data_IF_001952814018
#
_entry.id   IF_001952814018
#
_cell.length_a   1.000
_cell.length_b   1.000
_cell.length_c   1.000
_cell.angle_alpha   90.00
_cell.angle_beta   90.00
_cell.angle_gamma   90.00
#
_symmetry.space_group_name_H-M   'P 1'
#
loop_
_entity.id
_entity.type
_entity.pdbx_description
1 polymer ?
#
# COMPACT_ATOMS: atom_id res chain seq x y z
N UNK A 1 11.02 -7.42 27.28
CA UNK A 1 11.41 -7.94 25.88
C UNK A 1 10.75 -9.10 25.40
N UNK A 2 10.12 -9.17 24.91
CA UNK A 2 8.48 -9.73 24.05
C UNK A 2 8.59 -10.94 24.35
N UNK A 3 7.70 -12.03 25.16
CA UNK A 3 8.08 -13.15 25.80
C UNK A 3 7.14 -14.30 25.43
N UNK A 4 7.43 -14.24 23.86
CA UNK A 4 6.78 -15.49 23.23
C UNK A 4 7.29 -15.69 21.90
N UNK A 5 6.81 -16.61 20.73
CA UNK A 5 7.71 -16.74 20.20
C UNK A 5 7.43 -15.37 18.33
N UNK A 6 8.39 -14.92 18.52
CA UNK A 6 8.12 -13.79 17.46
C UNK A 6 7.71 -14.32 16.15
N UNK A 7 8.47 -15.71 15.43
CA UNK A 7 7.97 -15.83 14.27
C UNK A 7 6.27 -16.19 13.94
N UNK A 8 5.77 -16.71 14.80
CA UNK A 8 4.69 -17.10 15.33
C UNK A 8 3.56 -15.80 15.34
N UNK A 9 4.44 -14.92 15.90
CA UNK A 9 3.51 -13.48 16.18
C UNK A 9 3.61 -12.64 14.79
N UNK A 10 4.59 -12.90 14.29
CA UNK A 10 5.16 -11.80 12.88
C UNK A 10 4.25 -12.60 11.85
N UNK A 11 4.51 -14.07 11.37
CA UNK A 11 3.21 -14.79 10.66
C UNK A 11 1.88 -14.87 10.63
N UNK A 12 1.42 -14.91 12.27
CA UNK A 12 -0.08 -14.68 12.63
C UNK A 12 -0.81 -13.55 13.18
N UNK A 13 -0.35 -12.90 14.01
CA UNK A 13 -0.11 -11.92 14.73
C UNK A 13 0.01 -10.38 14.16
N UNK A 14 0.73 -9.97 12.99
CA UNK A 14 0.65 -8.63 12.56
C UNK A 14 0.47 -8.71 10.62
N UNK A 15 0.24 -7.36 10.83
CA UNK A 15 -0.13 -7.29 9.53
C UNK A 15 0.78 -6.03 8.59
N UNK A 16 1.16 -6.25 7.22
CA UNK A 16 2.21 -5.37 6.64
C UNK A 16 2.11 -4.28 6.88
N UNK A 17 1.00 -3.18 7.28
CA UNK A 17 0.91 -2.17 7.20
C UNK A 17 1.82 -1.71 8.70
N UNK A 18 1.65 -2.76 9.76
CA UNK A 18 3.43 -2.65 11.11
C UNK A 18 4.45 -2.35 10.07
N UNK A 19 4.94 -2.72 9.55
CA UNK A 19 6.21 -2.36 8.71
C UNK A 19 6.53 -1.01 9.02
N UNK A 20 7.72 -0.24 9.64
CA UNK A 20 7.76 0.79 10.16
C UNK A 20 9.28 1.28 8.92
N UNK A 21 9.84 0.80 8.91
CA UNK A 21 11.40 1.31 8.24
C UNK A 21 12.14 -0.31 7.51
N UNK A 22 12.05 0.56 6.51
CA UNK A 22 13.00 -0.58 5.23
C UNK A 22 14.20 -0.23 4.74
N UNK A 23 15.00 -0.78 4.50
CA UNK A 23 16.31 -0.84 3.96
C UNK A 23 16.36 -1.59 2.66
N UNK A 24 17.10 -0.99 1.46
CA UNK A 24 17.45 -2.30 0.68
C UNK A 24 19.00 -1.57 0.08
N UNK A 25 20.07 -2.59 0.27
CA UNK A 25 21.28 -1.96 -0.56
C UNK A 25 21.83 -0.97 0.80
N UNK A 26 21.52 -1.11 1.81
CA UNK A 26 21.77 0.41 2.89
C UNK A 26 21.39 1.56 2.67
N UNK A 27 20.12 1.63 1.94
CA UNK A 27 19.66 3.08 1.55
C UNK A 27 18.25 2.89 2.20
N UNK A 28 17.61 3.83 2.70
CA UNK A 28 16.74 3.98 3.53
C UNK A 28 15.36 4.08 2.70
N UNK A 29 14.42 3.02 2.55
CA UNK A 29 13.48 3.51 1.21
C UNK A 29 12.00 3.56 1.86
N UNK A 30 11.87 2.99 3.16
CA UNK A 30 10.68 3.44 3.81
C UNK A 30 10.82 3.82 5.19
N UNK A 31 10.61 5.29 5.65
CA UNK A 31 11.11 5.88 7.24
C UNK A 31 9.81 6.07 7.71
N UNK A 32 9.21 5.74 9.27
CA UNK A 32 8.29 6.23 9.67
C UNK A 32 6.63 5.36 9.08
N UNK A 33 6.81 4.74 8.53
CA UNK A 33 5.96 3.91 7.30
C UNK A 33 5.41 5.10 6.74
N UNK A 34 6.32 5.83 5.73
CA UNK A 34 6.34 6.69 4.41
C UNK A 34 7.80 6.57 3.62
N UNK A 35 7.17 5.79 2.31
CA UNK A 35 8.60 5.56 1.17
C UNK A 35 9.20 7.26 1.37
N UNK A 36 10.57 7.10 1.09
CA UNK A 36 11.37 7.67 0.79
C UNK A 36 11.73 8.75 -0.43
N UNK A 37 11.76 7.67 -1.81
CA UNK A 37 11.72 7.75 -2.70
C UNK A 37 10.39 8.26 -4.21
N UNK A 38 9.46 8.59 -3.18
CA UNK A 38 8.08 8.13 -4.34
C UNK A 38 7.07 9.46 -3.45
N UNK A 39 6.68 10.61 -4.42
CA UNK A 39 5.37 11.23 -4.15
C UNK A 39 4.28 10.66 -4.01
N UNK A 40 3.53 9.78 -3.06
CA UNK A 40 2.67 9.26 -2.97
C UNK A 40 1.52 9.79 -3.46
N UNK A 41 1.28 11.16 -3.19
CA UNK A 41 -0.01 11.68 -3.37
C UNK A 41 -0.10 11.98 -4.96
N UNK A 42 0.95 12.43 -5.50
CA UNK A 42 1.31 12.49 -7.01
C UNK A 42 1.01 11.11 -7.69
N UNK A 43 1.27 9.71 -7.22
CA UNK A 43 1.47 8.72 -7.61
C UNK A 43 -0.26 8.21 -7.70
N UNK A 44 -0.88 8.72 -6.59
CA UNK A 44 -2.37 8.07 -6.30
C UNK A 44 -2.65 9.34 -7.39
N UNK A 45 -2.66 10.11 -7.96
CA UNK A 45 -3.60 10.77 -8.76
C UNK A 45 -2.83 10.33 -10.03
N UNK A 46 -1.73 10.28 -10.36
CA UNK A 46 -1.50 9.73 -11.63
C UNK A 46 -1.91 8.16 -11.87
N UNK A 47 -2.31 7.12 -10.97
CA UNK A 47 -3.06 6.32 -11.14
C UNK A 47 -4.66 6.18 -10.97
N UNK A 48 -5.22 7.19 -10.93
CA UNK A 48 -6.39 7.48 -10.81
C UNK A 48 -6.61 7.62 -12.21
N UNK A 49 -5.99 8.55 -12.25
CA UNK A 49 -6.10 9.19 -14.24
C UNK A 49 -6.08 8.06 -15.50
N UNK A 50 -4.70 7.31 -15.21
CA UNK A 50 -4.17 6.01 -15.84
C UNK A 50 -4.83 5.00 -15.81
N UNK A 51 -5.89 4.78 -14.80
CA UNK A 51 -6.96 3.87 -14.48
C UNK A 51 -8.02 4.06 -15.48
N UNK A 52 -8.56 5.19 -15.55
CA UNK A 52 -9.82 5.93 -15.80
C UNK A 52 -9.34 5.73 -17.51
N UNK A 53 -8.53 6.10 -17.74
CA UNK A 53 -7.90 6.00 -19.27
C UNK A 53 -8.00 4.67 -20.01
N UNK A 54 -7.57 3.80 -19.31
CA UNK A 54 -7.95 2.30 -19.82
C UNK A 54 -8.99 1.56 -19.41
N UNK A 55 -9.71 1.98 -18.32
CA UNK A 55 -10.99 1.30 -18.46
C UNK A 55 -11.93 1.86 -19.85
N UNK A 56 -11.77 3.15 -19.92
CA UNK A 56 -12.45 3.97 -21.11
C UNK A 56 -11.57 3.17 -22.71
N UNK A 57 -10.24 2.94 -22.81
CA UNK A 57 -9.83 2.50 -23.91
C UNK A 57 -10.60 0.90 -23.96
N UNK A 58 -10.76 0.11 -22.88
CA UNK A 58 -10.87 -1.22 -22.94
C UNK A 58 -12.31 -1.36 -23.04
N UNK A 59 -13.57 -0.29 -23.12
CA UNK A 59 -14.63 -0.19 -22.97
C UNK A 59 -15.32 -0.34 -21.70
N UNK A 60 -14.71 -0.96 -20.95
CA UNK A 60 -15.01 -1.16 -19.28
C UNK A 60 -15.73 0.05 -18.69
N UNK A 61 -16.42 -0.31 -18.17
CA UNK A 61 -17.37 0.55 -16.86
C UNK A 61 -16.97 0.16 -15.42
N UNK A 62 -16.27 0.20 -14.79
CA UNK A 62 -16.52 -0.55 -13.46
C UNK A 62 -17.62 -0.39 -12.73
N UNK A 63 -18.02 -1.81 -12.26
CA UNK A 63 -19.18 -1.50 -11.97
C UNK A 63 -18.84 -1.53 -10.10
N UNK A 64 -18.91 -1.19 -9.39
CA UNK A 64 -18.69 -1.26 -7.80
C UNK A 64 -19.43 -2.06 -7.44
N UNK A 65 -19.26 -3.42 -7.30
CA UNK A 65 -19.86 -4.56 -6.63
C UNK A 65 -19.38 -4.48 -5.33
N UNK A 66 -20.95 -4.59 -4.35
CA UNK A 66 -20.14 -4.72 -3.13
C UNK A 66 -19.84 -6.29 -2.74
N UNK A 67 -18.45 -6.55 -1.80
CA UNK A 67 -18.28 -5.11 -0.88
C UNK A 67 -17.24 -4.37 -1.95
N UNK A 68 -17.62 -3.45 -1.96
CA UNK A 68 -16.90 -1.83 -1.80
C UNK A 68 -15.81 -1.45 -0.87
N UNK A 69 -14.53 -2.17 -1.27
CA UNK A 69 -13.53 -1.31 -0.32
C UNK A 69 -13.77 0.17 -0.33
N UNK A 70 -13.55 0.87 0.57
CA UNK A 70 -13.05 2.21 1.26
C UNK A 70 -12.19 2.86 0.41
N UNK A 71 -11.55 3.51 -0.30
CA UNK A 71 -10.45 3.79 -0.83
C UNK A 71 -9.83 4.60 0.54
N UNK A 72 -8.99 4.32 0.78
CA UNK A 72 -8.39 4.60 2.50
C UNK A 72 -7.95 6.14 2.39
N UNK A 73 -8.29 6.46 3.40
CA UNK A 73 -8.17 7.60 3.86
C UNK A 73 -7.04 8.04 4.92
N UNK A 74 -5.88 9.25 5.18
CA UNK A 74 -4.31 9.01 5.15
C UNK A 74 -4.19 8.65 6.26
#
# INVERSE_FOLDING_TARGET
>A
MPRGDLARQLVWGHVSRTVRDVLVDGRVVVRDRRPTGIDLAAVAEAAAERSAALLRRAGLTPRPTWPAEPAGTP
#
